data_IF_679957015468
#
_entry.id   IF_679957015468
#
_cell.length_a   1.000
_cell.length_b   1.000
_cell.length_c   1.000
_cell.angle_alpha   90.00
_cell.angle_beta   90.00
_cell.angle_gamma   90.00
#
_symmetry.space_group_name_H-M   'P 1'
#
loop_
_entity.id
_entity.type
_entity.pdbx_description
1 polymer ?
#
# COMPACT_ATOMS: atom_id res chain seq x y z
N UNK A 1 45.08 -16.54 27.51
CA UNK A 1 43.87 -16.88 28.07
C UNK A 1 42.91 -18.16 28.08
N UNK A 2 43.18 -18.81 29.19
CA UNK A 2 42.70 -20.02 29.85
C UNK A 2 41.04 -19.84 29.71
N UNK A 3 40.54 -20.48 28.61
CA UNK A 3 38.93 -20.50 28.15
C UNK A 3 38.69 -21.93 28.70
N UNK A 4 37.90 -21.95 29.95
CA UNK A 4 37.41 -22.86 31.11
C UNK A 4 36.55 -23.53 30.28
N UNK A 5 36.47 -24.96 30.45
CA UNK A 5 35.39 -25.98 29.90
C UNK A 5 34.29 -25.78 30.03
N UNK A 6 33.30 -24.75 30.84
CA UNK A 6 31.75 -24.58 30.98
C UNK A 6 31.57 -23.36 29.92
N UNK A 7 32.65 -23.01 29.26
CA UNK A 7 32.48 -22.16 28.42
C UNK A 7 31.11 -22.38 27.03
N UNK A 8 31.62 -23.80 26.63
CA UNK A 8 31.68 -24.59 25.18
C UNK A 8 30.04 -24.79 25.66
N UNK A 9 29.75 -25.49 27.04
CA UNK A 9 27.92 -25.59 27.11
C UNK A 9 27.36 -24.68 26.73
N UNK A 10 27.41 -23.56 27.78
CA UNK A 10 26.79 -22.00 27.75
C UNK A 10 26.79 -20.98 26.50
N UNK A 11 27.58 -21.62 25.80
CA UNK A 11 27.63 -20.85 24.53
C UNK A 11 26.74 -21.65 23.54
N UNK A 12 26.29 -23.11 23.63
CA UNK A 12 25.64 -24.06 22.49
C UNK A 12 24.35 -23.54 23.43
N UNK A 13 23.58 -23.24 24.82
CA UNK A 13 22.82 -23.21 25.50
C UNK A 13 22.29 -21.37 24.83
N UNK A 14 23.15 -20.90 25.00
CA UNK A 14 22.91 -18.69 24.52
C UNK A 14 22.35 -19.40 22.94
N UNK A 15 22.93 -20.32 22.35
CA UNK A 15 22.32 -19.93 20.71
C UNK A 15 21.25 -20.61 20.19
N UNK A 16 20.94 -21.73 21.59
CA UNK A 16 19.77 -22.30 20.85
C UNK A 16 18.45 -21.73 21.57
N UNK A 17 18.90 -20.49 22.74
CA UNK A 17 17.82 -20.43 23.42
C UNK A 17 17.74 -18.87 22.36
N UNK A 18 18.20 -17.93 21.88
CA UNK A 18 18.31 -16.82 20.79
C UNK A 18 17.47 -17.44 19.55
N UNK A 19 17.27 -18.81 19.03
CA UNK A 19 17.01 -19.31 18.22
C UNK A 19 15.38 -19.38 18.37
N UNK A 20 15.02 -20.09 20.00
CA UNK A 20 13.76 -20.05 20.19
C UNK A 20 13.17 -18.86 20.37
N UNK A 21 13.76 -17.89 21.21
CA UNK A 21 13.48 -16.67 21.15
C UNK A 21 12.80 -15.90 19.91
N UNK A 22 13.39 -16.22 18.83
CA UNK A 22 13.42 -15.18 17.06
C UNK A 22 12.10 -16.18 17.19
N UNK A 23 12.42 -17.69 16.63
CA UNK A 23 10.95 -18.20 16.59
C UNK A 23 9.78 -17.94 17.29
N UNK A 24 9.62 -17.66 18.47
CA UNK A 24 8.48 -17.30 19.49
C UNK A 24 8.20 -15.99 18.95
N UNK A 25 8.93 -14.90 18.86
CA UNK A 25 9.25 -13.52 18.55
C UNK A 25 8.45 -13.42 17.19
N UNK A 26 8.69 -14.25 16.18
CA UNK A 26 8.88 -13.76 15.00
C UNK A 26 7.33 -14.52 14.36
N UNK A 27 7.05 -15.44 14.77
CA UNK A 27 5.47 -16.27 14.68
C UNK A 27 4.45 -15.66 15.16
N UNK A 28 4.83 -15.63 16.18
CA UNK A 28 3.57 -15.32 17.71
C UNK A 28 3.53 -13.95 18.39
N UNK A 29 4.84 -13.51 18.36
CA UNK A 29 5.34 -12.16 19.46
C UNK A 29 5.03 -10.92 18.12
N UNK A 30 4.85 -11.04 17.44
CA UNK A 30 4.76 -10.24 16.25
C UNK A 30 5.73 -9.31 16.32
N UNK A 31 6.90 -9.92 16.47
CA UNK A 31 8.03 -9.21 16.10
C UNK A 31 8.38 -9.04 14.28
N UNK A 32 8.19 -7.93 13.92
CA UNK A 32 8.72 -7.65 12.05
C UNK A 32 9.94 -6.50 12.44
N UNK A 33 10.79 -6.70 11.58
CA UNK A 33 12.10 -6.54 11.16
C UNK A 33 11.58 -4.85 10.90
N UNK A 34 12.73 -3.91 11.20
CA UNK A 34 12.12 -2.45 10.93
C UNK A 34 11.93 -2.16 9.57
N UNK A 35 12.21 -2.68 8.59
CA UNK A 35 11.89 -2.41 6.72
C UNK A 35 10.33 -3.05 7.11
N UNK A 36 10.53 -4.26 7.44
CA UNK A 36 8.61 -4.80 7.21
C UNK A 36 7.97 -3.77 7.99
N UNK A 37 8.24 -2.82 9.01
CA UNK A 37 7.38 -2.47 9.84
C UNK A 37 7.39 -1.48 9.27
N UNK A 38 8.42 -0.41 8.01
CA UNK A 38 8.31 0.94 7.17
C UNK A 38 7.29 0.63 6.45
N UNK A 39 7.41 -1.00 5.63
CA UNK A 39 6.49 -0.78 4.12
C UNK A 39 5.02 -1.57 5.10
N UNK A 40 4.90 -1.92 6.13
CA UNK A 40 3.51 -2.45 6.80
C UNK A 40 2.74 -0.49 6.67
N UNK A 41 3.33 -0.13 7.69
CA UNK A 41 2.83 1.60 7.56
C UNK A 41 2.37 2.76 6.67
N UNK A 42 3.71 2.25 5.39
CA UNK A 42 3.57 2.97 4.24
C UNK A 42 2.44 2.43 3.38
N UNK A 43 1.87 0.94 3.41
CA UNK A 43 0.91 0.28 2.53
C UNK A 43 -0.30 0.50 3.05
N UNK A 44 -0.25 0.55 4.69
CA UNK A 44 -1.55 0.81 5.25
C UNK A 44 -1.79 2.46 5.17
N UNK A 45 -0.68 3.51 5.33
CA UNK A 45 -0.88 5.07 4.87
C UNK A 45 -1.96 5.09 3.64
N UNK A 46 -1.06 4.73 2.61
CA UNK A 46 -1.45 4.38 1.13
C UNK A 46 -2.96 3.95 0.91
N UNK A 47 -3.12 2.81 1.56
CA UNK A 47 -4.72 2.31 1.48
C UNK A 47 -5.38 3.05 2.49
N UNK A 48 -5.86 3.40 3.43
CA UNK A 48 -6.52 4.64 3.99
C UNK A 48 -6.73 5.40 3.16
N UNK A 49 -5.77 6.18 2.67
CA UNK A 49 -5.52 7.68 1.78
C UNK A 49 -6.69 7.10 0.47
N UNK A 50 -6.27 6.41 0.19
CA UNK A 50 -7.30 5.79 -1.07
C UNK A 50 -8.08 5.45 -1.01
N UNK A 51 -8.42 4.54 0.22
CA UNK A 51 -10.11 4.35 0.53
C UNK A 51 -10.87 5.94 0.93
N UNK A 52 -10.23 6.42 1.30
CA UNK A 52 -10.73 7.84 2.21
C UNK A 52 -11.04 8.95 0.69
N UNK A 53 -10.56 8.56 -0.12
CA UNK A 53 -10.43 10.03 -1.47
C UNK A 53 -11.04 8.83 -2.74
N UNK A 54 -11.26 7.79 -2.62
CA UNK A 54 -11.82 6.73 -3.58
C UNK A 54 -13.44 7.46 -3.84
N UNK A 55 -13.93 7.95 -2.70
CA UNK A 55 -15.52 8.10 -2.94
C UNK A 55 -15.70 9.96 -3.40
N UNK A 56 -14.71 10.19 -3.11
CA UNK A 56 -14.19 11.87 -3.42
C UNK A 56 -13.99 12.00 -5.27
N UNK A 57 -13.19 11.04 -5.63
CA UNK A 57 -12.61 10.94 -6.91
C UNK A 57 -14.14 10.73 -7.79
N UNK A 58 -15.16 9.41 -7.41
CA UNK A 58 -16.26 8.96 -7.73
C UNK A 58 -17.45 10.37 -7.90
N UNK A 59 -17.11 11.36 -6.74
CA UNK A 59 -17.93 12.37 -7.09
C UNK A 59 -17.41 13.83 -7.74
N UNK A 60 -16.14 13.94 -7.88
CA UNK A 60 -15.55 14.48 -9.14
C UNK A 60 -15.87 14.32 -9.85
N UNK A 61 -15.76 12.74 -10.60
CA UNK A 61 -16.28 12.38 -12.16
C UNK A 61 -18.41 12.65 -12.05
N UNK A 62 -18.32 12.71 -11.50
CA UNK A 62 -20.18 13.09 -11.79
C UNK A 62 -20.23 14.44 -11.94
N UNK A 63 -19.49 15.36 -10.79
CA UNK A 63 -19.46 16.77 -11.28
C UNK A 63 -18.90 17.48 -12.64
N UNK A 64 -17.92 16.71 -13.06
CA UNK A 64 -17.37 16.94 -14.14
C UNK A 64 -17.85 16.98 -15.43
N UNK A 65 -17.99 18.09 -16.45
CA UNK A 65 -18.77 18.75 -17.21
C UNK A 65 -18.05 17.76 -18.65
N UNK A 66 -17.44 17.22 -18.73
CA UNK A 66 -16.57 16.23 -19.68
C UNK A 66 -16.68 14.59 -19.58
N UNK A 67 -17.43 14.40 -18.21
CA UNK A 67 -17.54 13.12 -17.24
C UNK A 67 -17.75 11.89 -18.31
N UNK A 68 -19.05 12.57 -19.39
CA UNK A 68 -19.31 11.43 -19.76
C UNK A 68 -18.62 10.85 -20.92
N UNK A 69 -17.53 12.01 -21.92
CA UNK A 69 -16.50 11.60 -22.82
C UNK A 69 -15.51 11.03 -22.08
N UNK A 70 -15.03 11.30 -20.95
CA UNK A 70 -13.74 10.73 -20.06
C UNK A 70 -14.27 9.27 -19.81
N UNK A 71 -15.22 9.27 -19.35
CA UNK A 71 -15.90 7.25 -18.94
C UNK A 71 -15.93 6.49 -20.15
N UNK A 72 -16.35 7.21 -21.44
CA UNK A 72 -16.44 6.41 -22.86
C UNK A 72 -15.01 6.37 -23.32
N UNK A 73 -13.74 7.25 -22.92
CA UNK A 73 -12.50 6.57 -23.27
C UNK A 73 -12.06 5.69 -22.29
N UNK A 74 -12.51 6.26 -21.07
CA UNK A 74 -12.08 5.12 -19.61
C UNK A 74 -12.56 3.70 -20.24
N UNK A 75 -13.73 3.35 -21.00
CA UNK A 75 -14.35 1.84 -20.85
C UNK A 75 -13.89 1.22 -22.31
N UNK A 76 -13.33 2.35 -23.35
CA UNK A 76 -12.53 1.64 -24.12
C UNK A 76 -10.93 1.41 -23.91
N UNK A 77 -10.34 2.11 -23.49
CA UNK A 77 -8.87 2.09 -22.84
C UNK A 77 -8.76 0.48 -22.17
N UNK A 78 -7.10 0.14 -22.22
CA UNK A 78 -6.62 -0.90 -22.06
C UNK A 78 -6.45 -0.46 -20.79
N UNK A 79 -6.57 -1.38 -19.62
CA UNK A 79 -6.14 -1.54 -18.61
C UNK A 79 -4.97 -0.69 -17.98
N UNK A 80 -3.69 -0.67 -18.78
CA UNK A 80 -2.87 0.42 -18.22
C UNK A 80 -3.17 1.58 -18.55
N UNK A 81 -3.98 2.30 -19.39
CA UNK A 81 -4.87 3.74 -20.10
C UNK A 81 -5.00 4.13 -18.92
N UNK A 82 -6.05 3.22 -18.15
CA UNK A 82 -7.39 3.96 -17.73
C UNK A 82 -6.77 4.81 -16.27
N UNK A 83 -5.62 4.37 -15.93
CA UNK A 83 -5.00 5.45 -15.24
C UNK A 83 -4.40 6.18 -15.34
N UNK A 84 -4.23 6.33 -16.42
CA UNK A 84 -3.79 7.82 -16.76
C UNK A 84 -5.32 8.82 -17.20
N UNK A 85 -5.91 8.20 -17.67
CA UNK A 85 -7.35 8.95 -18.20
C UNK A 85 -7.65 9.84 -17.30
N UNK A 86 -7.88 8.93 -15.82
CA UNK A 86 -8.21 9.69 -14.96
C UNK A 86 -7.67 10.26 -14.09
N UNK A 87 -5.98 10.43 -13.69
CA UNK A 87 -5.18 11.69 -13.74
C UNK A 87 -5.19 12.65 -14.31
N UNK A 88 -5.28 12.34 -16.11
CA UNK A 88 -5.40 13.25 -16.94
C UNK A 88 -7.29 13.92 -16.62
N UNK A 89 -8.27 13.50 -16.30
CA UNK A 89 -9.09 14.31 -16.10
C UNK A 89 -9.33 14.95 -14.83
N UNK A 90 -8.23 14.77 -13.83
CA UNK A 90 -7.69 15.50 -12.53
C UNK A 90 -8.71 14.71 -11.94
N UNK A 91 -9.41 13.82 -11.67
CA UNK A 91 -10.43 13.08 -10.91
C UNK A 91 -9.36 12.51 -9.66
N UNK A 92 -8.16 12.31 -9.83
CA UNK A 92 -7.54 11.60 -9.25
C UNK A 92 -6.66 12.58 -7.94
N UNK A 93 -6.64 14.25 -8.43
CA UNK A 93 -6.29 15.38 -7.73
C UNK A 93 -6.99 15.36 -6.41
N UNK A 94 -6.93 15.17 -5.04
CA UNK A 94 -7.49 15.71 -3.98
C UNK A 94 -7.38 17.26 -3.90
N UNK A 95 -8.39 17.96 -3.23
CA UNK A 95 -8.20 19.51 -2.81
C UNK A 95 -6.98 19.40 -2.09
N UNK A 96 -5.95 20.65 -2.47
CA UNK A 96 -4.86 20.89 -1.75
C UNK A 96 -3.74 20.36 -2.53
N UNK A 97 -3.82 19.01 -3.20
CA UNK A 97 -2.69 18.57 -3.89
C UNK A 97 -2.43 19.08 -5.07
N UNK A 98 -0.96 19.52 -5.68
CA UNK A 98 -0.47 19.91 -6.79
C UNK A 98 -0.60 18.84 -8.28
N UNK A 99 -0.39 17.42 -7.38
CA UNK A 99 0.04 16.33 -8.35
C UNK A 99 -1.49 15.22 -8.27
N UNK A 100 -1.52 14.39 -9.34
CA UNK A 100 -2.29 13.23 -9.14
C UNK A 100 -1.98 12.38 -8.07
N UNK A 101 -2.74 11.72 -7.77
CA UNK A 101 -1.93 10.26 -6.59
C UNK A 101 -2.85 9.20 -7.88
N UNK A 102 -1.87 8.65 -7.91
CA UNK A 102 -1.42 7.47 -8.64
C UNK A 102 -2.47 6.13 -8.02
N UNK A 103 -2.50 6.07 -6.84
CA UNK A 103 -2.95 5.38 -6.30
C UNK A 103 -4.42 5.15 -5.86
N UNK A 104 -4.43 6.35 -6.11
CA UNK A 104 -6.07 6.76 -6.09
C UNK A 104 -6.79 6.29 -7.57
N UNK A 105 -5.79 7.00 -8.57
CA UNK A 105 -6.43 6.97 -10.32
C UNK A 105 -6.63 5.12 -10.25
N UNK A 106 -6.05 4.57 -9.14
CA UNK A 106 -5.91 3.28 -9.87
C UNK A 106 -7.39 2.71 -9.14
N UNK A 107 -7.29 2.91 -7.73
CA UNK A 107 -8.38 2.37 -7.26
C UNK A 107 -10.24 3.22 -7.67
N UNK A 108 -9.83 4.86 -8.16
CA UNK A 108 -11.10 5.00 -8.69
C UNK A 108 -11.50 4.39 -10.48
N UNK A 109 -10.67 4.52 -11.06
CA UNK A 109 -10.79 3.68 -12.45
C UNK A 109 -11.19 2.09 -12.20
N UNK A 110 -11.30 1.93 -11.04
CA UNK A 110 -11.76 -0.19 -10.77
C UNK A 110 -12.96 0.71 -10.65
N UNK A 111 -13.12 1.26 -9.66
CA UNK A 111 -14.86 1.44 -9.26
C UNK A 111 -15.43 2.23 -9.96
N UNK A 112 -15.01 3.52 -10.98
CA UNK A 112 -15.53 3.70 -12.62
C UNK A 112 -16.00 2.76 -13.33
N UNK A 113 -15.10 1.79 -13.79
CA UNK A 113 -15.64 0.72 -14.59
C UNK A 113 -16.48 -0.30 -14.17
N UNK A 114 -16.29 -0.82 -12.72
CA UNK A 114 -17.24 -1.62 -12.28
C UNK A 114 -18.89 -1.09 -12.29
N UNK A 115 -19.18 0.32 -12.24
CA UNK A 115 -20.35 0.99 -12.32
C UNK A 115 -20.69 0.96 -13.69
N UNK A 116 -19.73 0.73 -14.41
CA UNK A 116 -20.19 1.22 -15.79
C UNK A 116 -21.22 0.24 -17.20
#
# INVERSE_FOLDING_TARGET
MKISEWIKPALMGAGAGAIALAVVGFNWGGWMTSSSAEELSDSASRTAVVSALTPYCIESSKSDPMASKVLADLKAANSYQRKSIVEEAGWATPTGAEKPNGFLAQACQIELVKAM
#
